data_IF_230512058563
#
_entry.id   IF_230512058563
#
_cell.length_a   1.000
_cell.length_b   1.000
_cell.length_c   1.000
_cell.angle_alpha   90.00
_cell.angle_beta   90.00
_cell.angle_gamma   90.00
#
_symmetry.space_group_name_H-M   'P 1'
#
loop_
_entity.id
_entity.type
_entity.pdbx_description
1 polymer ?
#
# COMPACT_ATOMS: atom_id res chain seq x y z
N UNK A 1 4.49 12.45 37.10
CA UNK A 1 4.70 12.51 35.74
C UNK A 1 5.78 12.92 35.19
N UNK A 2 6.44 12.46 35.79
CA UNK A 2 8.44 13.37 35.70
C UNK A 2 9.05 12.06 35.51
N UNK A 3 8.55 10.55 35.57
CA UNK A 3 9.09 9.61 35.18
C UNK A 3 9.72 9.63 33.72
N UNK A 4 10.97 8.96 33.59
CA UNK A 4 11.54 8.14 32.10
C UNK A 4 10.55 7.72 31.55
N UNK A 5 9.75 7.06 31.64
CA UNK A 5 8.97 6.65 30.98
C UNK A 5 7.86 6.76 30.24
N UNK A 6 7.68 8.18 30.88
CA UNK A 6 6.23 9.27 30.29
C UNK A 6 7.12 10.20 28.87
N UNK A 7 8.25 9.74 28.81
CA UNK A 7 9.16 10.27 27.61
C UNK A 7 9.44 9.39 26.38
N UNK A 8 9.00 9.49 25.39
CA UNK A 8 9.81 9.24 23.76
C UNK A 8 10.37 9.76 22.90
N UNK A 9 11.29 9.34 22.30
CA UNK A 9 11.86 9.81 21.10
C UNK A 9 11.17 10.57 20.08
N UNK A 10 11.01 11.66 19.96
CA UNK A 10 9.89 12.31 18.44
C UNK A 10 11.28 12.70 17.76
N UNK A 11 10.81 12.69 16.41
CA UNK A 11 11.88 13.45 15.26
C UNK A 11 10.49 13.93 14.23
N UNK A 12 10.96 14.93 14.29
CA UNK A 12 10.57 16.33 13.70
C UNK A 12 10.63 16.48 12.26
N UNK A 13 9.91 16.49 10.86
CA UNK A 13 10.08 16.89 10.11
C UNK A 13 9.45 17.99 9.03
N UNK A 14 9.95 19.05 8.43
CA UNK A 14 8.82 19.69 7.56
C UNK A 14 8.37 18.66 6.34
N UNK A 15 7.11 18.99 6.14
CA UNK A 15 6.46 17.95 5.17
C UNK A 15 7.24 17.58 3.56
N UNK A 16 7.71 18.79 3.28
CA UNK A 16 8.55 18.49 2.29
C UNK A 16 9.98 17.83 2.03
N UNK A 17 10.42 17.34 3.39
CA UNK A 17 11.52 16.78 3.40
C UNK A 17 11.30 15.38 3.47
N UNK A 18 10.13 14.78 3.85
CA UNK A 18 9.79 13.42 3.71
C UNK A 18 9.22 12.87 2.24
N UNK A 19 9.77 12.19 2.10
CA UNK A 19 9.69 10.99 1.02
C UNK A 19 8.60 10.21 1.16
N UNK A 20 7.48 10.23 0.49
CA UNK A 20 6.02 8.87 0.28
C UNK A 20 6.12 7.91 -0.42
N UNK A 21 6.92 6.74 -0.47
CA UNK A 21 6.96 6.12 -2.10
C UNK A 21 5.66 5.08 -1.66
N UNK A 22 5.56 4.13 -2.96
CA UNK A 22 4.46 3.16 -2.97
C UNK A 22 4.66 2.13 -1.95
N UNK A 23 3.34 1.72 -1.56
CA UNK A 23 4.01 0.60 -1.08
C UNK A 23 2.94 -0.62 -1.88
N UNK A 24 3.28 -1.18 -2.61
CA UNK A 24 2.86 -2.26 -3.67
C UNK A 24 2.47 -3.84 -3.24
N UNK A 25 1.77 -4.65 -3.35
CA UNK A 25 0.98 -5.75 -3.28
C UNK A 25 1.31 -6.84 -4.23
N UNK A 26 1.41 -8.06 -3.90
CA UNK A 26 1.47 -9.03 -4.30
C UNK A 26 1.04 -10.11 -3.92
N UNK A 27 0.40 -10.96 -4.95
CA UNK A 27 -0.71 -12.26 -4.25
C UNK A 27 -0.41 -13.41 -5.06
N UNK A 28 -0.24 -14.44 -4.07
CA UNK A 28 -0.01 -15.50 -4.50
C UNK A 28 -0.94 -16.20 -5.51
N UNK A 29 -2.34 -16.05 -4.93
CA UNK A 29 -2.99 -16.83 -6.46
C UNK A 29 -4.40 -16.18 -6.44
N UNK A 30 -5.21 -16.42 -7.17
CA UNK A 30 -6.41 -15.51 -7.65
C UNK A 30 -7.77 -16.30 -7.16
N UNK A 31 -7.41 -16.83 -6.09
CA UNK A 31 -8.53 -17.39 -5.23
C UNK A 31 -9.95 -18.29 -6.30
N UNK A 32 -8.81 -19.20 -7.10
CA UNK A 32 -9.73 -19.98 -7.93
C UNK A 32 -9.93 -19.83 -9.24
N UNK A 33 -10.38 -18.53 -9.18
CA UNK A 33 -10.33 -17.88 -10.83
C UNK A 33 -9.33 -18.45 -11.93
N UNK A 34 -9.07 -18.18 -13.22
CA UNK A 34 -8.21 -17.96 -14.25
C UNK A 34 -7.64 -16.63 -14.26
N UNK A 35 -6.73 -16.10 -15.24
CA UNK A 35 -6.39 -15.01 -15.25
C UNK A 35 -7.68 -13.91 -15.89
N UNK A 36 -8.28 -15.02 -17.01
CA UNK A 36 -9.06 -13.71 -17.62
C UNK A 36 -10.67 -13.44 -16.89
N UNK A 37 -11.28 -14.68 -16.03
CA UNK A 37 -12.28 -14.45 -15.23
C UNK A 37 -11.83 -13.66 -14.20
N UNK A 38 -10.32 -13.37 -13.61
CA UNK A 38 -9.97 -12.22 -13.18
C UNK A 38 -9.96 -10.74 -13.31
N UNK A 39 -9.75 -10.19 -14.55
CA UNK A 39 -10.03 -9.40 -15.29
C UNK A 39 -10.99 -9.05 -15.29
N UNK A 40 -12.45 -9.87 -15.62
CA UNK A 40 -13.47 -9.84 -15.89
C UNK A 40 -14.09 -9.22 -14.59
N UNK A 41 -13.89 -9.69 -13.62
CA UNK A 41 -14.41 -9.21 -12.18
C UNK A 41 -13.62 -7.67 -11.83
N UNK A 42 -12.14 -7.74 -12.13
CA UNK A 42 -11.76 -6.28 -12.10
C UNK A 42 -12.42 -5.30 -13.39
N UNK A 43 -12.46 -5.83 -14.04
CA UNK A 43 -13.94 -4.90 -14.64
C UNK A 43 -14.70 -4.07 -14.75
N UNK A 44 -15.54 -4.65 -13.33
CA UNK A 44 -17.02 -4.13 -12.88
C UNK A 44 -16.46 -2.75 -12.11
N UNK A 45 -15.04 -2.67 -11.41
CA UNK A 45 -14.61 -1.39 -11.14
C UNK A 45 -13.65 -0.43 -11.79
N UNK A 46 -13.00 -1.40 -12.89
CA UNK A 46 -11.72 -0.39 -13.41
C UNK A 46 -11.94 -0.90 -14.50
N UNK A 47 -11.47 0.70 -15.14
CA UNK A 47 -11.27 0.60 -16.49
C UNK A 47 -9.94 -0.09 -16.74
N UNK A 48 -9.87 -1.13 -18.04
CA UNK A 48 -8.46 -2.04 -17.67
C UNK A 48 -8.15 -1.38 -19.23
N UNK A 49 -6.40 -1.55 -19.34
CA UNK A 49 -5.61 -1.24 -20.43
C UNK A 49 -5.01 -1.59 -20.71
N UNK A 50 -3.89 -2.77 -21.13
CA UNK A 50 -2.67 -3.21 -21.67
C UNK A 50 -1.92 -1.92 -21.69
N UNK A 51 -0.55 -2.20 -21.36
CA UNK A 51 0.37 -1.46 -21.12
C UNK A 51 1.70 -2.25 -21.98
N UNK A 52 2.19 -1.47 -22.92
CA UNK A 52 3.09 -2.30 -23.79
C UNK A 52 4.75 -2.23 -22.64
N UNK A 53 4.56 -1.63 -21.97
CA UNK A 53 6.02 -1.72 -20.65
C UNK A 53 5.43 -1.82 -19.28
N UNK A 54 6.41 -2.41 -18.38
CA UNK A 54 5.72 -1.85 -16.98
C UNK A 54 6.35 -0.19 -16.99
N UNK A 55 4.87 0.40 -16.20
CA UNK A 55 4.94 1.90 -15.58
C UNK A 55 3.75 1.36 -14.67
N UNK A 56 4.49 2.99 -13.86
CA UNK A 56 3.98 3.15 -12.33
C UNK A 56 2.31 4.04 -12.78
N UNK A 57 1.39 3.70 -11.94
CA UNK A 57 0.48 4.45 -12.04
C UNK A 57 0.90 6.14 -12.11
N UNK A 58 0.14 6.89 -12.83
CA UNK A 58 0.18 8.12 -13.06
C UNK A 58 -0.38 8.94 -12.21
N UNK A 59 -1.70 9.08 -11.23
CA UNK A 59 -2.13 9.56 -10.63
C UNK A 59 -3.19 8.52 -9.52
N UNK A 60 -4.06 9.00 -8.27
CA UNK A 60 -4.53 8.20 -7.49
C UNK A 60 -5.82 8.01 -8.43
N UNK A 61 -5.93 7.06 -8.16
CA UNK A 61 -7.28 6.31 -8.59
C UNK A 61 -6.68 5.46 -9.86
N UNK A 62 -5.77 5.39 -9.80
CA UNK A 62 -4.93 4.36 -11.30
C UNK A 62 -3.81 3.19 -10.26
N UNK A 63 -3.71 1.85 -10.80
CA UNK A 63 -2.63 0.84 -10.10
C UNK A 63 -2.76 0.43 -11.39
N UNK A 64 -1.46 0.01 -11.29
CA UNK A 64 -0.77 -0.65 -12.22
C UNK A 64 -0.79 -2.62 -12.16
N UNK A 65 -1.07 -3.44 -12.57
CA UNK A 65 -1.44 -4.85 -12.33
C UNK A 65 -0.36 -5.44 -13.53
N UNK A 66 0.42 -6.45 -13.09
CA UNK A 66 0.99 -7.21 -13.51
C UNK A 66 0.47 -8.86 -13.41
N UNK A 67 0.10 -9.22 -14.31
CA UNK A 67 -0.51 -10.86 -14.62
C UNK A 67 0.03 -11.62 -15.58
N UNK A 68 0.24 -12.48 -15.89
CA UNK A 68 0.85 -13.22 -16.95
C UNK A 68 1.70 -12.43 -18.15
N UNK A 69 3.09 -12.64 -17.45
CA UNK A 69 4.19 -11.34 -18.54
C UNK A 69 3.53 -10.19 -18.86
N UNK A 70 2.16 -9.57 -18.68
CA UNK A 70 1.89 -8.60 -19.29
C UNK A 70 1.09 -7.75 -18.21
N UNK A 71 1.68 -6.41 -18.45
CA UNK A 71 1.43 -5.06 -17.47
C UNK A 71 -0.23 -4.52 -17.59
N UNK A 72 -1.20 -4.27 -17.00
CA UNK A 72 -2.40 -3.49 -17.05
C UNK A 72 -2.38 -2.12 -16.28
N UNK A 73 -2.70 -1.05 -16.80
CA UNK A 73 -3.25 0.03 -16.44
C UNK A 73 -4.43 0.22 -15.44
N UNK A 74 -5.18 -0.27 -14.24
CA UNK A 74 -5.98 -0.15 -13.94
C UNK A 74 -6.89 1.23 -13.31
N UNK A 75 -7.81 2.16 -14.31
CA UNK A 75 -8.46 3.36 -13.68
C UNK A 75 -9.90 2.74 -13.14
N UNK A 76 -9.82 3.35 -12.03
CA UNK A 76 -11.00 3.42 -10.91
C UNK A 76 -11.99 4.36 -11.40
N UNK A 77 -13.46 3.15 -12.38
CA UNK A 77 -14.60 3.80 -12.53
C UNK A 77 -14.79 5.03 -11.36
N UNK A 78 -15.54 6.36 -12.19
CA UNK A 78 -16.11 7.40 -10.63
C UNK A 78 -17.18 7.31 -10.04
N UNK A 79 -17.75 5.87 -10.53
CA UNK A 79 -19.28 5.91 -9.51
C UNK A 79 -18.50 4.65 -8.16
N UNK A 80 -17.04 4.27 -7.71
CA UNK A 80 -16.42 3.73 -7.16
C UNK A 80 -15.80 4.83 -6.09
N UNK A 81 -15.35 6.03 -6.26
CA UNK A 81 -14.27 6.88 -5.88
C UNK A 81 -15.39 7.06 -4.65
N UNK A 82 -14.77 7.23 -3.82
CA UNK A 82 -15.03 7.34 -2.20
C UNK A 82 -14.45 8.99 -1.97
N UNK A 83 -15.14 10.10 -1.14
CA UNK A 83 -14.35 11.22 -0.54
C UNK A 83 -14.13 11.01 0.79
N UNK A 84 -14.20 9.98 1.70
CA UNK A 84 -14.15 9.62 3.02
C UNK A 84 -12.53 9.71 3.06
N UNK A 85 -11.85 10.10 4.08
CA UNK A 85 -9.81 10.33 4.16
C UNK A 85 -9.39 8.58 4.39
N UNK A 86 -10.23 7.77 4.73
CA UNK A 86 -9.88 6.09 4.94
C UNK A 86 -9.94 5.45 3.27
N UNK A 87 -11.38 5.51 3.97
CA UNK A 87 -12.39 4.52 2.03
C UNK A 87 -11.63 4.70 1.34
N UNK A 88 -11.72 6.58 1.06
CA UNK A 88 -10.73 6.95 -0.47
C UNK A 88 -9.81 6.72 -0.55
N UNK A 89 -8.80 6.03 0.02
CA UNK A 89 -7.46 5.91 -0.31
C UNK A 89 -7.36 4.69 -1.14
N UNK A 90 -6.62 4.77 -2.43
CA UNK A 90 -6.43 3.40 -3.41
C UNK A 90 -5.81 2.54 -2.63
N UNK A 91 -5.42 2.11 -1.53
CA UNK A 91 -5.20 0.82 -0.65
C UNK A 91 -5.93 0.64 0.04
N UNK A 92 -7.15 1.35 0.43
CA UNK A 92 -8.51 0.81 0.95
C UNK A 92 -9.55 0.08 -0.17
N UNK A 93 -9.41 1.15 -1.17
CA UNK A 93 -10.24 0.79 -2.79
C UNK A 93 -9.66 -0.53 -3.43
N UNK A 94 -8.93 -0.88 -3.24
CA UNK A 94 -8.27 -2.52 -3.49
C UNK A 94 -8.66 -3.30 -2.91
N UNK A 95 -8.25 -2.98 -1.57
CA UNK A 95 -8.65 -3.65 -0.44
C UNK A 95 -10.33 -4.02 -0.04
N UNK A 96 -11.03 -3.35 -0.53
CA UNK A 96 -12.57 -3.28 -0.34
C UNK A 96 -13.09 -4.29 -1.89
N UNK A 97 -12.59 -3.51 -2.66
CA UNK A 97 -13.01 -3.67 -4.13
C UNK A 97 -12.30 -5.15 -4.94
N UNK A 98 -11.48 -5.42 -4.53
CA UNK A 98 -10.84 -6.88 -4.98
C UNK A 98 -9.89 -7.89 -4.08
N UNK A 99 -8.97 -7.21 -2.77
CA UNK A 99 -8.11 -8.02 -2.42
C UNK A 99 -9.44 -9.35 -1.05
N UNK A 100 -10.72 -8.35 -0.62
CA UNK A 100 -11.31 -8.87 0.07
C UNK A 100 -12.65 -9.65 -0.60
N UNK A 101 -13.25 -8.63 -1.62
CA UNK A 101 -14.32 -9.73 -2.34
C UNK A 101 -13.52 -10.46 -3.31
N UNK A 102 -13.20 -10.24 -4.23
CA UNK A 102 -12.88 -11.17 -5.37
C UNK A 102 -12.02 -12.44 -5.01
N UNK A 103 -10.68 -11.74 -4.07
CA UNK A 103 -9.53 -12.98 -3.80
C UNK A 103 -9.60 -13.74 -2.07
N UNK A 104 -10.69 -12.99 -1.52
CA UNK A 104 -11.31 -13.52 -0.25
C UNK A 104 -9.87 -13.07 0.99
N UNK A 105 -9.10 -12.46 0.56
CA UNK A 105 -7.85 -11.92 1.35
C UNK A 105 -8.76 -10.57 2.10
N UNK A 106 -9.47 -11.09 3.39
CA UNK A 106 -10.24 -10.06 4.26
C UNK A 106 -9.16 -9.31 5.11
N UNK A 107 -8.18 -10.14 5.68
CA UNK A 107 -7.40 -9.48 6.48
C UNK A 107 -5.55 -9.63 6.09
N UNK A 108 -5.63 -8.12 5.34
CA UNK A 108 -3.84 -8.43 4.86
C UNK A 108 -2.71 -8.41 6.05
N UNK A 109 -3.08 -8.73 7.14
CA UNK A 109 -2.17 -7.95 8.12
C UNK A 109 -1.76 -9.97 8.31
N UNK A 110 -2.67 -10.74 8.17
CA UNK A 110 -2.45 -12.28 9.07
C UNK A 110 -2.49 -13.27 7.73
N UNK A 111 -3.25 -13.06 6.89
CA UNK A 111 -3.36 -13.48 5.38
C UNK A 111 -1.90 -13.60 4.55
N UNK A 112 -1.56 -14.98 4.75
CA UNK A 112 -0.32 -15.51 4.03
C UNK A 112 -0.08 -15.82 2.32
N UNK A 113 -1.19 -15.31 2.09
CA UNK A 113 -1.72 -15.06 0.11
C UNK A 113 -1.02 -13.83 0.10
N UNK A 114 -0.84 -12.67 0.93
CA UNK A 114 -0.42 -11.68 0.28
C UNK A 114 0.98 -10.94 0.79
N UNK A 115 1.61 -10.66 0.57
CA UNK A 115 3.24 -9.84 0.98
C UNK A 115 3.20 -8.06 0.07
N UNK A 116 4.27 -7.88 0.70
CA UNK A 116 4.14 -6.50 0.52
C UNK A 116 5.75 -5.99 -0.23
N UNK A 117 5.53 -5.00 -1.04
CA UNK A 117 6.72 -4.82 -1.36
C UNK A 117 7.07 -3.17 -1.61
N UNK A 118 7.44 -2.31 -0.96
CA UNK A 118 8.28 -0.82 -1.03
C UNK A 118 8.53 -0.19 -2.40
N UNK A 119 8.05 0.62 -2.89
CA UNK A 119 8.48 1.09 -3.74
C UNK A 119 10.01 1.58 -4.49
N UNK A 120 11.00 1.51 -3.60
CA UNK A 120 12.12 1.39 -3.42
C UNK A 120 12.81 0.55 -4.19
N UNK A 121 12.24 -0.57 -4.41
CA UNK A 121 12.77 -1.73 -5.23
C UNK A 121 11.90 -1.61 -6.56
N UNK A 122 11.59 -0.91 -6.64
CA UNK A 122 10.92 -0.51 -8.41
C UNK A 122 10.39 -1.74 -8.88
N UNK A 123 9.79 -1.75 -10.15
CA UNK A 123 8.63 -2.56 -10.80
C UNK A 123 9.34 -3.70 -10.93
N UNK A 124 10.61 -3.71 -11.03
CA UNK A 124 11.60 -5.10 -11.76
C UNK A 124 11.41 -5.72 -10.68
N UNK A 125 10.78 -5.59 -9.17
CA UNK A 125 10.84 -6.58 -8.20
C UNK A 125 9.60 -7.19 -8.22
N UNK A 126 8.35 -6.45 -8.67
CA UNK A 126 7.11 -7.07 -9.05
C UNK A 126 7.17 -8.08 -9.71
N UNK A 127 7.48 -7.68 -10.97
CA UNK A 127 7.75 -8.87 -11.80
C UNK A 127 8.58 -10.03 -11.49
N UNK A 128 10.02 -9.94 -10.95
CA UNK A 128 10.68 -11.08 -10.31
C UNK A 128 9.68 -12.02 -9.18
N UNK A 129 8.58 -11.30 -8.16
CA UNK A 129 8.00 -11.96 -7.70
C UNK A 129 6.99 -12.72 -8.40
N UNK A 130 6.00 -12.44 -9.37
CA UNK A 130 5.34 -13.13 -10.25
C UNK A 130 6.19 -14.17 -10.45
N UNK A 131 7.03 -14.15 -11.07
CA UNK A 131 8.46 -15.44 -11.95
C UNK A 131 8.33 -16.17 -11.16
N UNK A 132 8.57 -15.80 -9.51
CA UNK A 132 9.07 -16.94 -8.40
C UNK A 132 8.18 -17.14 -7.32
N UNK A 133 7.12 -16.71 -6.83
CA UNK A 133 6.33 -16.99 -5.95
C UNK A 133 4.97 -16.84 -5.54
N UNK A 134 4.54 -15.56 -6.69
CA UNK A 134 3.12 -14.86 -6.41
C UNK A 134 2.76 -15.24 -8.15
N UNK A 135 1.37 -14.87 -7.98
CA UNK A 135 0.76 -15.01 -8.93
C UNK A 135 0.37 -13.61 -10.15
N UNK A 136 0.00 -12.80 -8.93
CA UNK A 136 -0.15 -10.98 -9.71
C UNK A 136 0.50 -10.21 -8.80
N UNK A 137 0.57 -9.11 -9.35
CA UNK A 137 1.38 -8.03 -8.44
C UNK A 137 1.03 -6.47 -8.82
N UNK A 138 0.20 -5.92 -7.79
CA UNK A 138 -0.47 -4.18 -8.39
C UNK A 138 0.83 -3.41 -7.10
N UNK A 139 1.37 -2.57 -8.61
CA UNK A 139 1.76 -1.64 -7.93
C UNK A 139 0.65 -0.55 -8.16
N UNK A 140 0.89 0.49 -6.68
CA UNK A 140 0.24 1.89 -5.88
C UNK A 140 0.55 3.04 -6.69
N UNK A 141 -0.08 3.85 -7.30
CA UNK A 141 -0.09 5.02 -6.71
C UNK A 141 0.84 5.65 -5.28
N UNK A 142 1.18 6.30 -5.13
CA UNK A 142 2.18 6.82 -3.37
C UNK A 142 1.21 7.38 -3.00
N UNK A 143 0.51 7.13 -1.18
CA UNK A 143 -0.05 8.42 -0.90
C UNK A 143 0.38 9.45 -0.48
N UNK A 144 -0.72 10.52 -1.01
CA UNK A 144 -0.20 11.97 -0.71
C UNK A 144 0.42 12.07 1.00
N UNK A 145 1.29 13.34 1.01
CA UNK A 145 0.95 14.09 2.37
C UNK A 145 -0.17 14.24 2.74
N UNK A 146 -1.05 15.21 1.70
CA UNK A 146 -2.30 15.88 2.45
C UNK A 146 -2.75 14.57 2.54
N UNK A 147 -3.15 13.40 1.77
CA UNK A 147 -3.97 12.68 2.22
C UNK A 147 -3.78 12.55 3.68
N UNK A 148 -2.65 11.88 4.23
CA UNK A 148 -2.08 11.55 5.26
C UNK A 148 -2.55 12.38 6.76
N UNK A 149 -2.55 13.68 6.25
CA UNK A 149 -2.78 14.88 6.84
C UNK A 149 -4.64 15.04 7.42
N UNK A 150 -5.24 14.55 5.80
CA UNK A 150 -6.40 14.81 6.07
C UNK A 150 -6.52 13.47 7.62
N UNK A 151 -6.30 12.33 7.05
CA UNK A 151 -6.77 11.40 7.94
C UNK A 151 -6.06 11.36 9.54
N UNK A 152 -5.18 12.30 9.47
CA UNK A 152 -4.60 12.48 10.84
C UNK A 152 -5.55 13.73 11.31
N UNK A 153 -5.73 14.48 10.92
CA UNK A 153 -6.96 15.74 11.26
C UNK A 153 -8.27 15.00 11.83
N UNK A 154 -8.74 13.80 11.45
CA UNK A 154 -9.50 13.38 11.45
C UNK A 154 -9.85 12.83 12.66
N UNK A 155 -8.14 12.00 13.47
CA UNK A 155 -8.30 11.88 14.66
C UNK A 155 -7.59 9.63 14.12
N UNK A 156 -8.09 9.54 13.19
CA UNK A 156 -8.57 8.33 12.23
C UNK A 156 -6.86 7.40 11.88
N UNK A 157 -7.03 6.43 11.50
CA UNK A 157 -5.15 5.75 11.46
C UNK A 157 -5.24 5.14 9.60
N UNK A 158 -4.04 5.15 9.31
CA UNK A 158 -3.78 4.61 8.21
C UNK A 158 -3.89 3.66 8.13
N UNK A 159 -4.80 2.94 7.12
CA UNK A 159 -4.63 1.25 6.88
C UNK A 159 -3.17 1.18 6.61
N UNK A 160 -3.02 -0.51 7.07
CA UNK A 160 -1.73 -1.39 7.56
C UNK A 160 -1.63 -0.99 5.79
N UNK A 161 0.36 -0.83 5.63
CA UNK A 161 1.32 -1.09 4.45
C UNK A 161 0.72 0.38 3.85
N UNK A 162 -0.15 1.27 3.78
CA UNK A 162 -0.09 2.24 3.06
C UNK A 162 0.76 3.14 2.73
N UNK A 163 2.03 3.42 2.78
CA UNK A 163 3.09 4.53 2.91
C UNK A 163 3.96 3.78 3.52
N UNK A 164 5.46 4.34 2.19
CA UNK A 164 6.85 3.49 2.34
C UNK A 164 7.64 4.95 2.90
N UNK A 165 8.10 5.48 4.14
CA UNK A 165 8.79 6.60 4.28
C UNK A 165 10.32 6.65 4.02
N UNK A 166 10.49 7.66 3.26
CA UNK A 166 12.25 7.97 3.36
C UNK A 166 12.70 9.38 3.91
N UNK A 167 13.65 9.26 4.08
CA UNK A 167 14.76 8.48 4.90
C UNK A 167 13.66 7.47 6.38
N UNK A 168 14.25 6.20 6.07
CA UNK A 168 14.33 5.34 7.33
C UNK A 168 15.13 6.47 8.56
N UNK A 169 14.32 6.19 9.59
CA UNK A 169 14.78 6.64 10.56
C UNK A 169 15.96 5.05 11.00
N UNK A 170 17.12 5.47 12.10
CA UNK A 170 18.04 4.45 12.06
C UNK A 170 17.71 3.95 13.67
N UNK A 171 17.62 3.09 13.99
CA UNK A 171 17.81 2.59 15.18
C UNK A 171 18.83 2.61 16.03
N UNK A 172 19.12 3.03 17.48
CA UNK A 172 20.22 3.32 18.09
C UNK A 172 21.28 4.15 17.94
N UNK A 173 20.76 5.18 17.22
CA UNK A 173 21.43 6.64 17.25
C UNK A 173 20.86 7.14 18.88
N UNK A 174 19.93 6.83 19.03
CA UNK A 174 19.45 7.63 20.55
C UNK A 174 18.91 6.35 20.91
N UNK A 175 19.70 6.59 22.43
CA UNK A 175 18.99 5.81 23.51
C UNK A 175 18.34 6.53 25.16
N UNK A 176 17.34 6.49 24.85
CA UNK A 176 16.25 6.86 25.81
C UNK A 176 16.35 5.31 28.10
N UNK A 177 17.29 5.79 28.35
CA UNK A 177 17.49 4.64 29.41
C UNK A 177 16.46 4.68 30.36
N UNK A 178 15.51 3.88 30.83
CA UNK A 178 14.37 3.68 31.43
C UNK A 178 15.22 3.69 32.80
N UNK A 179 15.58 4.61 34.12
CA UNK A 179 16.06 4.77 34.99
C UNK A 179 14.83 3.90 36.29
N UNK A 180 15.00 3.35 36.81
CA UNK A 180 14.48 2.30 37.91
C UNK A 180 14.73 3.57 38.89
N UNK A 181 13.37 4.37 39.63
CA UNK A 181 13.63 4.75 40.86
C UNK A 181 14.24 3.92 41.41
N UNK A 182 15.31 4.59 42.12
CA UNK A 182 15.90 3.69 43.14
C UNK A 182 15.33 4.15 44.48
N UNK A 183 14.45 2.78 45.03
CA UNK A 183 13.58 3.03 46.27
C UNK A 183 14.29 2.85 47.51
#
# INVERSE_FOLDING_TARGET
>A
GEEEFNYFLSVIFPDDELLIMDYNRVVKDLNGLSPEEFLEKLGEFFEIRKLPEAAHPGRKGEIALFLEEQWYLLTLKARYADSDPVEGLDVSLLQNLVLGPVLGIQDPKTDKRIDFVGGIRGLSELERRVHTDMKAAFAMYPTSIGELFAVADEGRLMPPKSTWFEPKLRSGLFIHALQQAEG
#
